data_IF_446047080359
#
_entry.id   IF_446047080359
#
_cell.length_a   1.000
_cell.length_b   1.000
_cell.length_c   1.000
_cell.angle_alpha   90.00
_cell.angle_beta   90.00
_cell.angle_gamma   90.00
#
_symmetry.space_group_name_H-M   'P 1'
#
loop_
_entity.id
_entity.type
_entity.pdbx_description
1 polymer ?
#
# COMPACT_ATOMS: atom_id res chain seq x y z
N UNK A 1 -49.37 -58.82 35.52
CA UNK A 1 -49.61 -58.21 34.31
C UNK A 1 -48.88 -56.59 33.88
N UNK A 2 -48.58 -56.53 32.81
CA UNK A 2 -47.73 -56.03 32.31
C UNK A 2 -47.74 -54.34 32.76
N UNK A 3 -47.49 -52.85 32.46
CA UNK A 3 -46.10 -52.72 31.46
C UNK A 3 -45.62 -51.51 32.08
N UNK A 4 -44.60 -51.02 31.17
CA UNK A 4 -43.54 -49.56 31.26
C UNK A 4 -43.09 -48.60 32.30
N UNK A 5 -42.11 -48.11 31.83
CA UNK A 5 -40.75 -47.76 30.71
C UNK A 5 -40.68 -46.62 31.76
N UNK A 6 -39.18 -46.25 31.75
CA UNK A 6 -38.30 -44.86 32.24
C UNK A 6 -38.69 -43.75 31.54
N UNK A 7 -38.12 -42.58 32.11
CA UNK A 7 -36.86 -42.23 31.53
C UNK A 7 -36.11 -40.75 32.57
N UNK A 8 -34.67 -40.61 32.37
CA UNK A 8 -34.20 -39.64 32.65
C UNK A 8 -33.65 -39.49 33.73
N UNK A 9 -32.56 -38.61 34.30
CA UNK A 9 -30.87 -38.36 33.91
C UNK A 9 -29.89 -37.81 34.53
N UNK A 10 -28.73 -38.12 34.84
CA UNK A 10 -27.39 -37.99 35.66
C UNK A 10 -26.32 -37.52 34.95
N UNK A 11 -26.13 -37.23 33.69
CA UNK A 11 -24.86 -36.83 33.54
C UNK A 11 -23.88 -35.92 33.99
N UNK A 12 -23.16 -36.29 34.80
CA UNK A 12 -22.07 -35.70 35.47
C UNK A 12 -21.08 -35.81 34.24
N UNK A 13 -20.95 -34.60 33.81
CA UNK A 13 -19.84 -34.59 32.35
C UNK A 13 -18.55 -35.24 32.85
N UNK A 14 -18.62 -35.95 31.35
CA UNK A 14 -17.27 -36.15 31.42
C UNK A 14 -16.01 -34.98 31.36
N UNK A 15 -14.80 -35.85 32.05
CA UNK A 15 -13.99 -34.91 31.95
C UNK A 15 -13.23 -34.58 30.58
N UNK A 16 -13.51 -33.65 29.96
CA UNK A 16 -12.59 -33.61 28.43
C UNK A 16 -11.37 -33.96 28.87
N UNK A 17 -10.60 -35.01 28.97
CA UNK A 17 -9.19 -34.79 28.71
C UNK A 17 -8.36 -33.85 27.68
N UNK A 18 -8.00 -33.34 28.51
CA UNK A 18 -7.57 -32.47 27.50
C UNK A 18 -5.88 -33.43 27.13
N UNK A 19 -6.19 -34.28 25.97
CA UNK A 19 -5.48 -35.37 24.90
C UNK A 19 -4.41 -34.09 24.55
N UNK A 20 -3.82 -33.38 25.23
CA UNK A 20 -2.42 -32.58 24.52
C UNK A 20 -2.35 -32.99 23.30
N UNK A 21 -2.38 -32.38 22.14
CA UNK A 21 -2.40 -32.74 20.93
C UNK A 21 -1.26 -32.83 21.07
N UNK A 22 -0.56 -34.14 19.71
CA UNK A 22 0.77 -34.99 19.35
C UNK A 22 1.48 -33.85 18.77
N UNK A 23 2.32 -34.68 18.09
CA UNK A 23 3.41 -33.23 17.04
C UNK A 23 2.89 -33.63 15.70
N UNK A 24 2.14 -35.35 15.77
CA UNK A 24 1.66 -35.62 14.29
C UNK A 24 0.40 -35.00 14.19
N UNK A 25 -0.63 -34.78 15.26
CA UNK A 25 -1.79 -33.63 15.22
C UNK A 25 -1.65 -32.60 14.79
N UNK A 26 -0.79 -31.69 15.28
CA UNK A 26 -0.17 -30.53 14.52
C UNK A 26 0.38 -30.50 13.09
N UNK A 27 1.32 -31.81 12.49
CA UNK A 27 2.05 -32.06 11.40
C UNK A 27 0.64 -32.08 10.44
N UNK A 28 -0.15 -32.50 10.74
CA UNK A 28 -1.83 -32.92 9.85
C UNK A 28 -2.46 -31.31 9.79
N UNK A 29 -2.31 -30.94 11.17
CA UNK A 29 -2.84 -29.51 10.81
C UNK A 29 -2.58 -28.78 9.96
N UNK A 30 -1.24 -28.50 9.88
CA UNK A 30 -0.30 -27.36 9.17
C UNK A 30 -0.47 -28.01 8.03
N UNK A 31 -0.35 -29.36 7.25
CA UNK A 31 -0.52 -29.24 5.83
C UNK A 31 -1.99 -29.19 5.36
N UNK A 32 -2.90 -29.42 6.65
CA UNK A 32 -4.56 -29.04 6.12
C UNK A 32 -4.79 -27.33 6.06
N UNK A 33 -3.96 -26.40 6.63
CA UNK A 33 -4.32 -24.84 6.61
C UNK A 33 -2.79 -24.46 5.95
N UNK A 34 -1.89 -25.29 5.22
CA UNK A 34 -0.56 -24.56 4.81
C UNK A 34 -1.22 -24.20 2.93
N UNK A 35 -1.05 -22.94 2.86
CA UNK A 35 -1.03 -22.39 1.56
C UNK A 35 -0.24 -23.08 0.52
N UNK A 36 -0.61 -22.97 -0.82
CA UNK A 36 0.32 -23.64 -1.51
C UNK A 36 1.08 -22.34 -2.55
N UNK A 37 -0.10 -21.22 -2.30
CA UNK A 37 0.80 -20.05 -3.22
C UNK A 37 0.53 -18.84 -1.82
N UNK A 38 1.58 -17.79 -2.24
CA UNK A 38 1.67 -16.71 -1.68
C UNK A 38 0.26 -15.88 -2.00
N UNK A 39 -0.32 -14.67 -1.40
CA UNK A 39 -1.25 -13.94 -1.81
C UNK A 39 -0.15 -13.39 -2.39
N UNK A 40 -1.28 -12.31 -3.50
CA UNK A 40 -0.83 -11.58 -4.67
C UNK A 40 -0.70 -10.02 -3.46
N UNK A 41 0.35 -9.20 -3.79
CA UNK A 41 0.86 -8.31 -2.95
C UNK A 41 0.37 -7.24 -4.03
N UNK A 42 -0.96 -6.61 -4.10
CA UNK A 42 -1.26 -5.75 -4.57
C UNK A 42 -1.19 -4.58 -4.30
N UNK A 43 -0.78 -3.89 -5.48
CA UNK A 43 0.33 -2.00 -5.41
C UNK A 43 1.46 -2.39 -4.78
N UNK A 44 1.73 -3.59 -5.19
CA UNK A 44 3.58 -3.70 -5.02
C UNK A 44 4.43 -3.21 -5.90
N UNK A 45 3.93 -2.88 -7.25
CA UNK A 45 4.59 -2.54 -8.56
C UNK A 45 4.00 -1.05 -7.87
N UNK A 46 3.22 -0.08 -7.43
CA UNK A 46 3.40 0.96 -7.27
C UNK A 46 3.97 1.24 -6.39
N UNK A 47 4.10 1.19 -5.19
CA UNK A 47 5.11 0.75 -3.83
C UNK A 47 6.66 1.18 -4.77
N UNK A 48 7.11 -0.16 -5.35
CA UNK A 48 8.22 -0.30 -5.81
C UNK A 48 8.73 1.12 -6.60
N UNK A 49 7.76 1.61 -7.87
CA UNK A 49 7.73 2.46 -8.80
C UNK A 49 8.16 3.73 -7.91
N UNK A 50 7.27 4.17 -6.91
CA UNK A 50 7.38 5.14 -5.80
C UNK A 50 9.27 4.84 -5.78
N UNK A 51 9.58 3.71 -5.08
CA UNK A 51 10.94 3.79 -4.10
C UNK A 51 11.68 4.43 -5.46
N UNK A 52 11.88 3.75 -6.43
CA UNK A 52 12.49 3.80 -7.60
C UNK A 52 13.01 5.07 -7.88
N UNK A 53 11.42 6.58 -7.59
CA UNK A 53 11.07 7.21 -8.21
C UNK A 53 11.46 8.77 -7.22
N UNK A 54 11.85 7.75 -5.70
CA UNK A 54 12.23 8.54 -4.80
C UNK A 54 13.52 8.66 -4.54
N UNK A 55 14.60 7.78 -5.07
CA UNK A 55 15.49 7.18 -4.91
C UNK A 55 16.84 8.17 -6.26
N UNK A 56 15.72 8.56 -6.89
CA UNK A 56 16.79 9.42 -8.41
C UNK A 56 17.33 8.11 -9.39
N UNK A 57 17.00 6.84 -8.95
CA UNK A 57 18.55 5.94 -9.13
C UNK A 57 17.81 5.64 -10.46
N UNK A 58 16.32 5.82 -11.21
CA UNK A 58 15.77 5.18 -12.66
C UNK A 58 15.16 6.26 -13.63
N UNK A 59 15.36 6.62 -14.31
CA UNK A 59 14.50 7.28 -15.23
C UNK A 59 12.43 7.00 -14.73
N UNK A 60 12.16 7.87 -15.19
CA UNK A 60 10.43 7.87 -14.84
C UNK A 60 9.96 6.91 -15.93
N UNK A 61 8.46 5.82 -15.91
CA UNK A 61 8.75 4.67 -16.37
C UNK A 61 8.16 5.01 -17.80
N UNK A 62 7.63 6.10 -18.35
CA UNK A 62 7.41 6.17 -19.61
C UNK A 62 8.91 6.31 -20.78
N UNK A 63 10.03 6.48 -19.62
CA UNK A 63 11.15 6.70 -20.12
C UNK A 63 12.22 5.27 -20.40
N UNK A 64 11.85 4.32 -20.82
CA UNK A 64 12.31 2.97 -20.40
C UNK A 64 13.37 2.63 -19.30
N UNK A 65 12.35 2.74 -18.10
CA UNK A 65 13.08 2.53 -16.99
C UNK A 65 13.10 1.22 -16.57
N UNK A 66 12.87 0.14 -17.28
CA UNK A 66 13.09 -1.52 -17.31
C UNK A 66 14.81 -1.65 -17.83
N UNK A 67 15.01 -0.69 -19.16
CA UNK A 67 16.35 -0.71 -19.73
C UNK A 67 17.19 -0.84 -18.46
N UNK A 68 17.01 0.94 -17.74
CA UNK A 68 17.55 1.53 -17.02
C UNK A 68 18.25 0.54 -16.15
N UNK A 69 17.46 0.16 -15.26
CA UNK A 69 17.75 -0.67 -14.25
C UNK A 69 18.39 -2.46 -14.73
N UNK A 70 18.02 -2.83 -15.92
CA UNK A 70 18.44 -3.44 -16.35
C UNK A 70 20.31 -3.14 -16.57
N UNK A 71 20.47 -1.90 -16.50
CA UNK A 71 21.90 -1.29 -16.47
C UNK A 71 22.58 -1.30 -15.14
N UNK A 72 22.08 -1.54 -14.02
CA UNK A 72 22.16 -1.18 -12.84
C UNK A 72 22.73 -2.86 -12.14
N UNK A 73 21.78 -3.96 -12.80
CA UNK A 73 22.40 -5.08 -12.48
C UNK A 73 21.60 -5.92 -13.80
N UNK A 74 22.92 -6.15 -14.44
CA UNK A 74 22.72 -7.28 -15.96
C UNK A 74 22.25 -8.87 -15.16
N UNK A 75 21.95 -8.88 -14.28
CA UNK A 75 21.99 -10.50 -14.03
C UNK A 75 20.59 -10.56 -14.05
N UNK A 76 19.90 -9.55 -13.64
CA UNK A 76 18.11 -9.68 -13.91
C UNK A 76 17.68 -9.61 -15.30
N UNK A 77 16.80 -10.97 -15.42
CA UNK A 77 16.07 -10.78 -16.41
C UNK A 77 14.39 -9.58 -17.06
N UNK A 78 14.72 -8.91 -18.15
CA UNK A 78 13.88 -8.11 -18.53
C UNK A 78 12.35 -8.67 -18.20
N UNK A 79 11.59 -9.43 -18.10
CA UNK A 79 10.49 -10.03 -17.78
C UNK A 79 10.52 -10.38 -16.34
N UNK A 80 11.07 -10.19 -15.69
CA UNK A 80 11.09 -10.18 -14.13
C UNK A 80 11.13 -8.78 -13.81
N UNK A 81 11.86 -8.28 -13.81
CA UNK A 81 11.82 -6.74 -13.83
C UNK A 81 10.55 -6.21 -14.78
N UNK A 82 9.67 -6.22 -15.22
CA UNK A 82 8.55 -5.97 -15.98
C UNK A 82 7.80 -6.20 -15.18
N UNK A 83 7.93 -7.91 -14.58
CA UNK A 83 6.48 -8.37 -13.58
C UNK A 83 6.76 -8.03 -12.92
N UNK A 84 7.85 -6.90 -11.56
CA UNK A 84 8.05 -6.48 -10.79
C UNK A 84 7.68 -5.10 -10.91
N UNK A 85 8.23 -4.44 -11.81
CA UNK A 85 7.75 -2.91 -11.91
C UNK A 85 5.76 -2.78 -12.11
N UNK A 86 4.92 -3.75 -13.33
CA UNK A 86 3.52 -3.90 -13.34
C UNK A 86 2.64 -4.82 -13.26
N UNK A 87 3.16 -6.20 -12.62
CA UNK A 87 2.21 -7.14 -12.37
C UNK A 87 2.50 -7.09 -11.13
N UNK A 88 2.49 -6.05 -10.07
CA UNK A 88 2.70 -6.95 -8.22
C UNK A 88 3.46 -8.17 -8.34
N UNK A 89 4.33 -8.74 -8.83
CA UNK A 89 4.84 -10.24 -8.79
C UNK A 89 6.35 -9.96 -7.73
N UNK A 90 6.50 -10.05 -6.90
CA UNK A 90 7.73 -9.83 -5.74
C UNK A 90 8.88 -10.63 -6.31
N UNK A 91 9.75 -9.96 -6.19
CA UNK A 91 10.97 -10.42 -6.95
C UNK A 91 11.69 -11.48 -5.42
N UNK A 92 12.33 -12.47 -6.06
CA UNK A 92 12.83 -13.20 -4.79
C UNK A 92 13.41 -12.70 -3.40
N UNK A 93 13.33 -13.29 -1.99
CA UNK A 93 13.22 -12.67 -0.77
C UNK A 93 14.81 -11.83 -0.70
N UNK A 94 15.85 -12.11 -1.12
CA UNK A 94 17.40 -11.59 -1.39
C UNK A 94 17.33 -10.87 -2.27
N UNK A 95 16.87 -10.69 -3.49
CA UNK A 95 16.85 -9.95 -4.51
C UNK A 95 15.94 -8.56 -3.98
N UNK A 96 14.90 -8.57 -3.03
CA UNK A 96 13.92 -7.43 -3.03
C UNK A 96 15.24 -6.64 -1.90
N UNK A 97 15.63 -7.82 -0.84
CA UNK A 97 16.43 -7.63 0.15
C UNK A 97 17.65 -5.86 -0.37
N UNK A 98 18.61 -6.20 -1.14
CA UNK A 98 19.39 -5.78 -2.02
C UNK A 98 19.47 -4.65 -2.83
N UNK A 99 17.98 -4.43 -3.59
CA UNK A 99 17.16 -3.71 -4.29
C UNK A 99 16.69 -2.74 -2.95
N UNK A 100 15.85 -2.91 -2.16
CA UNK A 100 15.80 -2.34 -1.10
C UNK A 100 16.41 -1.61 -0.72
N UNK A 101 17.96 -2.00 -0.04
CA UNK A 101 18.87 -1.91 0.94
C UNK A 101 19.92 -0.24 -0.22
N UNK A 102 20.03 -0.60 -1.78
CA UNK A 102 20.21 0.24 -2.77
C UNK A 102 19.71 1.39 -3.10
N UNK A 103 18.46 1.18 -2.93
CA UNK A 103 17.18 2.59 -3.63
C UNK A 103 17.41 3.02 -1.75
N UNK A 104 17.24 2.91 -0.48
CA UNK A 104 17.01 3.74 0.13
C UNK A 104 18.40 4.16 0.53
N UNK A 105 19.93 3.62 0.03
CA UNK A 105 21.09 4.13 0.29
C UNK A 105 21.17 5.35 -0.85
N UNK A 106 20.50 5.84 -1.44
CA UNK A 106 20.14 7.02 -2.25
C UNK A 106 19.59 7.44 -1.39
N UNK A 107 18.92 7.60 -0.56
CA UNK A 107 17.50 8.51 0.30
C UNK A 107 18.49 9.50 1.49
N UNK A 108 17.61 10.49 1.86
CA UNK A 108 18.70 11.05 2.94
C UNK A 108 18.67 10.29 4.45
N UNK A 109 19.76 10.20 4.84
CA UNK A 109 20.40 10.28 6.14
C UNK A 109 19.23 9.34 7.38
N UNK A 110 18.45 8.72 7.54
CA UNK A 110 17.63 8.21 8.28
C UNK A 110 16.80 7.36 7.97
N UNK A 111 17.03 6.57 7.10
CA UNK A 111 15.93 5.55 6.07
C UNK A 111 16.20 3.78 7.04
N UNK A 112 15.22 3.33 7.19
CA UNK A 112 15.13 2.20 7.68
C UNK A 112 14.71 1.38 6.42
N UNK A 113 15.74 0.49 5.70
CA UNK A 113 15.24 -0.59 4.14
C UNK A 113 14.66 -1.27 5.24
N UNK A 114 14.32 -1.70 6.40
CA UNK A 114 13.21 -3.40 6.76
C UNK A 114 12.15 -2.72 6.63
N UNK A 115 11.91 -1.42 7.31
CA UNK A 115 10.72 -0.27 6.89
C UNK A 115 10.13 -0.22 5.87
N UNK A 116 10.60 -0.12 4.96
CA UNK A 116 10.61 -0.21 3.76
C UNK A 116 10.18 -1.34 2.60
N UNK A 117 11.11 -2.66 2.98
CA UNK A 117 10.62 -3.62 2.44
C UNK A 117 8.96 -4.12 3.00
N UNK A 118 8.94 -3.72 4.54
CA UNK A 118 7.88 -4.58 5.25
C UNK A 118 6.51 -3.79 4.33
N UNK A 119 7.09 -2.27 3.82
CA UNK A 119 6.05 -1.39 3.41
C UNK A 119 5.86 -1.83 1.76
N UNK A 120 6.58 -2.41 1.06
CA UNK A 120 6.56 -2.70 -0.24
C UNK A 120 5.52 -3.62 -0.01
N UNK A 121 5.89 -5.11 0.46
CA UNK A 121 5.25 -6.49 0.38
C UNK A 121 3.65 -5.85 0.92
N UNK A 122 3.44 -5.14 2.51
CA UNK A 122 2.36 -4.75 3.06
C UNK A 122 1.80 -3.95 3.09
N UNK A 123 1.95 -2.80 2.45
CA UNK A 123 1.43 -1.71 2.33
C UNK A 123 0.75 -0.77 3.70
N UNK A 124 0.70 0.18 3.46
CA UNK A 124 0.03 1.35 4.43
C UNK A 124 -1.34 0.70 5.35
N UNK A 125 -2.09 -0.55 4.85
CA UNK A 125 -2.93 -0.89 5.81
C UNK A 125 -2.07 -1.71 6.85
N UNK A 126 -0.98 -2.53 6.83
CA UNK A 126 -0.21 -3.39 7.48
C UNK A 126 1.31 -2.30 8.03
N UNK A 127 1.52 -1.52 7.35
CA UNK A 127 2.41 -0.57 7.40
C UNK A 127 2.44 0.71 7.50
N UNK A 128 2.88 1.84 8.14
CA UNK A 128 2.59 2.73 7.84
C UNK A 128 3.93 3.12 7.08
N UNK A 129 3.33 4.62 5.60
CA UNK A 129 4.41 4.90 5.19
C UNK A 129 5.27 5.37 5.73
N UNK A 130 6.90 4.80 5.43
CA UNK A 130 7.79 5.26 5.49
C UNK A 130 8.87 6.60 4.88
N UNK A 131 7.77 7.22 4.06
CA UNK A 131 7.57 8.26 3.29
C UNK A 131 7.75 9.34 4.37
N UNK A 132 8.84 9.81 4.86
CA UNK A 132 8.77 11.26 5.65
C UNK A 132 8.14 12.51 4.54
N UNK A 133 7.60 13.53 5.18
CA UNK A 133 7.05 14.38 4.33
C UNK A 133 8.44 15.26 3.23
N UNK A 134 9.44 15.21 4.17
CA UNK A 134 10.89 15.68 3.80
C UNK A 134 11.61 15.25 2.35
N UNK A 135 11.04 14.04 2.27
CA UNK A 135 11.44 12.82 1.11
C UNK A 135 10.40 13.36 -0.64
N UNK A 136 9.32 13.80 -0.76
CA UNK A 136 8.81 14.94 -1.33
C UNK A 136 9.89 16.18 -1.81
N UNK A 137 10.92 16.04 -2.50
CA UNK A 137 11.37 17.01 -3.63
C UNK A 137 9.86 17.09 -4.40
N UNK A 138 9.50 17.97 -4.42
CA UNK A 138 9.56 19.79 -3.54
C UNK A 138 8.50 19.75 -3.52
N UNK A 139 7.98 20.70 -2.22
CA UNK A 139 6.30 20.99 -1.97
C UNK A 139 5.98 21.66 -2.79
N UNK A 140 7.00 22.66 -4.19
CA UNK A 140 6.06 23.18 -5.29
C UNK A 140 5.66 22.44 -6.65
N UNK A 141 5.55 20.98 -6.97
CA UNK A 141 5.17 19.96 -7.69
C UNK A 141 3.95 19.89 -7.36
N UNK A 142 3.67 19.43 -6.09
CA UNK A 142 2.51 19.00 -5.04
C UNK A 142 2.23 20.40 -4.81
N UNK A 143 2.39 21.29 -4.47
CA UNK A 143 1.60 22.59 -4.35
C UNK A 143 1.08 23.12 -6.12
N UNK A 144 1.79 22.70 -6.99
CA UNK A 144 1.03 23.14 -8.51
C UNK A 144 0.20 22.22 -8.94
N UNK A 145 0.07 20.93 -8.79
CA UNK A 145 -1.34 19.77 -8.25
C UNK A 145 -2.48 20.29 -7.66
N UNK A 146 -1.82 20.42 -6.35
CA UNK A 146 -2.96 20.91 -5.17
C UNK A 146 -3.53 22.14 -5.95
N UNK A 147 -2.72 23.24 -6.62
CA UNK A 147 -3.35 24.43 -7.17
C UNK A 147 -4.17 23.94 -8.40
N UNK A 148 -4.02 23.15 -9.72
CA UNK A 148 -4.83 22.93 -10.56
C UNK A 148 -6.32 22.45 -9.89
N UNK A 149 -5.85 21.28 -8.96
CA UNK A 149 -7.48 20.53 -8.60
C UNK A 149 -8.25 21.37 -7.94
N UNK A 150 -7.62 22.31 -7.40
CA UNK A 150 -8.42 23.65 -6.45
C UNK A 150 -8.91 24.12 -7.63
N UNK A 151 -8.43 24.60 -8.52
CA UNK A 151 -8.69 25.84 -9.74
C UNK A 151 -9.90 24.89 -10.45
N UNK A 152 -9.65 23.78 -10.84
CA UNK A 152 -10.73 23.28 -11.39
C UNK A 152 -12.14 22.51 -10.49
N UNK A 153 -11.93 21.95 -9.15
CA UNK A 153 -13.40 21.98 -8.32
C UNK A 153 -13.88 23.36 -7.78
N UNK A 154 -13.05 24.34 -7.92
CA UNK A 154 -14.15 26.03 -7.76
C UNK A 154 -14.64 26.48 -9.09
N UNK A 155 -13.85 26.16 -10.36
CA UNK A 155 -14.78 26.23 -11.44
C UNK A 155 -15.66 25.70 -11.66
N UNK A 156 -16.02 24.26 -11.84
CA UNK A 156 -16.81 23.33 -11.52
C UNK A 156 -17.92 23.36 -10.90
N UNK A 157 -17.78 23.68 -9.59
CA UNK A 157 -18.92 24.46 -8.33
C UNK A 157 -19.15 25.66 -8.32
N UNK A 158 -18.64 26.70 -9.16
CA UNK A 158 -18.68 27.77 -9.00
C UNK A 158 -18.30 28.69 -7.72
N UNK A 159 -17.54 28.38 -7.36
CA UNK A 159 -16.91 28.68 -5.90
C UNK A 159 -16.07 29.87 -5.73
N UNK A 160 -16.73 31.14 -5.37
CA UNK A 160 -16.31 32.75 -5.65
C UNK A 160 -15.14 32.61 -4.29
N UNK A 161 -14.35 33.53 -4.86
CA UNK A 161 -12.69 33.42 -3.75
C UNK A 161 -13.09 33.75 -2.70
N UNK A 162 -13.98 34.63 -2.55
CA UNK A 162 -14.77 35.07 -0.84
C UNK A 162 -15.26 33.92 -0.08
N UNK A 163 -15.68 32.99 -0.56
CA UNK A 163 -16.23 31.87 0.09
C UNK A 163 -15.42 31.12 0.84
N UNK A 164 -14.29 31.30 0.68
CA UNK A 164 -13.22 30.47 1.55
C UNK A 164 -11.82 30.64 2.23
N UNK A 165 -11.35 30.03 2.65
CA UNK A 165 -9.64 30.93 3.47
C UNK A 165 -8.88 29.87 2.48
N UNK A 166 -7.93 30.64 1.70
CA UNK A 166 -7.28 29.75 0.68
C UNK A 166 -6.26 28.97 1.08
N UNK A 167 -5.51 29.47 2.25
CA UNK A 167 -4.64 28.73 3.23
C UNK A 167 -5.26 27.36 3.31
N UNK A 168 -6.29 27.39 4.27
CA UNK A 168 -6.84 26.12 4.89
C UNK A 168 -7.74 25.27 3.72
N UNK A 169 -7.84 25.80 2.48
CA UNK A 169 -8.92 24.94 1.51
C UNK A 169 -7.50 24.65 0.68
N UNK A 170 -6.49 24.87 0.85
CA UNK A 170 -5.37 24.64 0.13
C UNK A 170 -4.79 23.28 1.02
N UNK A 171 -4.23 23.28 2.32
CA UNK A 171 -4.13 22.27 3.71
C UNK A 171 -4.79 21.02 3.36
N UNK A 172 -6.50 21.33 2.87
CA UNK A 172 -7.78 20.42 2.87
C UNK A 172 -7.53 18.96 1.64
N UNK A 173 -7.32 20.33 0.78
CA UNK A 173 -6.30 19.42 -0.50
C UNK A 173 -5.50 18.59 -0.71
N UNK A 174 -4.17 19.14 -0.16
CA UNK A 174 -3.11 18.42 0.22
C UNK A 174 -3.35 17.29 0.71
N UNK A 175 -4.61 17.55 1.66
CA UNK A 175 -4.71 15.50 2.80
C UNK A 175 -5.19 14.52 2.12
N UNK A 176 -6.22 15.68 1.08
CA UNK A 176 -7.26 14.25 0.17
C UNK A 176 -6.26 13.81 -0.57
N UNK A 177 -5.47 14.45 -1.49
CA UNK A 177 -4.62 14.06 -2.47
C UNK A 177 -3.83 12.72 -1.70
N UNK A 178 -3.02 13.19 -0.26
CA UNK A 178 -2.66 12.07 -0.11
C UNK A 178 -3.13 10.58 0.69
N UNK A 179 -4.38 11.39 0.62
CA UNK A 179 -5.55 9.79 0.87
C UNK A 179 -5.97 8.89 0.10
N UNK A 180 -5.95 9.82 -1.37
CA UNK A 180 -6.69 9.33 -2.43
C UNK A 180 -5.19 8.25 -3.03
N UNK A 181 -3.98 9.04 -2.83
CA UNK A 181 -2.41 8.62 -3.40
C UNK A 181 -2.57 9.22 -4.66
N UNK A 182 -2.81 10.48 -4.82
CA UNK A 182 -2.83 11.87 -6.22
C UNK A 182 -1.05 11.94 -6.05
N UNK A 183 -0.37 12.12 -6.95
CA UNK A 183 0.83 12.38 -7.27
C UNK A 183 0.91 13.35 -8.36
N UNK A 184 0.03 12.60 -9.42
CA UNK A 184 -0.07 13.75 -10.80
C UNK A 184 -0.89 14.12 -11.28
N UNK A 185 -1.44 14.97 -11.95
CA UNK A 185 -2.73 15.31 -12.26
C UNK A 185 -3.88 14.17 -12.98
N UNK A 186 -3.02 13.28 -13.73
CA UNK A 186 -3.56 11.99 -14.43
C UNK A 186 -4.44 10.90 -13.64
N UNK A 187 -3.67 11.00 -11.90
CA UNK A 187 -4.73 10.68 -10.93
C UNK A 187 -5.91 11.10 -10.58
N UNK A 188 -5.63 12.26 -10.69
CA UNK A 188 -7.13 13.30 -10.43
C UNK A 188 -8.10 12.89 -11.30
N UNK A 189 -8.82 11.75 -11.29
CA UNK A 189 -10.24 11.69 -11.97
C UNK A 189 -11.64 11.93 -11.61
N UNK A 190 -12.60 12.15 -12.73
CA UNK A 190 -13.71 12.82 -12.04
C UNK A 190 -14.25 12.51 -11.34
N UNK A 191 -14.58 11.46 -10.53
CA UNK A 191 -15.11 10.76 -9.20
C UNK A 191 -14.52 11.12 -7.99
N UNK A 192 -13.11 11.96 -8.10
CA UNK A 192 -12.58 12.79 -6.90
C UNK A 192 -13.12 13.98 -7.11
N UNK A 193 -14.22 14.64 -7.96
CA UNK A 193 -14.47 16.30 -8.01
C UNK A 193 -15.18 17.01 -6.72
N UNK A 194 -16.42 15.80 -6.73
CA UNK A 194 -17.32 15.72 -5.09
C UNK A 194 -16.89 14.88 -3.97
N UNK A 195 -16.05 14.19 -3.48
CA UNK A 195 -15.40 13.98 -2.15
C UNK A 195 -14.34 15.64 -2.17
N UNK A 196 -14.05 15.82 -3.57
CA UNK A 196 -12.77 17.05 -3.27
C UNK A 196 -13.29 18.51 -2.50
N UNK A 197 -14.41 18.92 -3.18
CA UNK A 197 -15.58 20.29 -2.85
C UNK A 197 -15.89 19.78 -1.92
N UNK A 198 -16.44 18.96 -1.30
CA UNK A 198 -17.37 18.82 -0.03
C UNK A 198 -16.01 18.82 1.24
N UNK A 199 -14.60 18.03 0.87
CA UNK A 199 -13.61 18.20 2.56
C UNK A 199 -13.32 19.95 2.00
N UNK A 200 -13.10 20.39 0.93
CA UNK A 200 -12.01 21.20 1.24
C UNK A 200 -13.37 22.68 1.35
N UNK A 201 -14.69 22.14 1.14
CA UNK A 201 -15.90 23.80 1.56
C UNK A 201 -16.71 22.80 2.11
N UNK A 202 -16.33 22.62 3.22
CA UNK A 202 -17.52 21.95 4.01
C UNK A 202 -18.39 22.97 4.04
N UNK A 203 -19.54 23.06 3.95
CA UNK A 203 -21.15 23.93 4.46
C UNK A 203 -20.87 23.83 6.02
N UNK A 204 -21.17 25.27 6.29
CA UNK A 204 -20.83 26.17 7.02
C UNK A 204 -21.88 25.55 8.02
#
# INVERSE_FOLDING_TARGET
MATKQSPQAGTRASGRADRGRTVEDYAEEYRRIADSQLPVCLGFSARLNMLWDLAGAAPAQTEGRVISILGINSDWRESDVRAWLQKDVLPPRMELHNMVKFLVAQLDDSQDARRWEAFLIYGSPIVASPINHSMYREDKTRRTIASMIFAQVTAEYAIPPSAYDADTVFQRCLALMQKFNIYEMQDFQSGHLEPFRNYMFPAS
#
